data_IF_303182526088
#
_entry.id   IF_303182526088
#
_cell.length_a   1.000
_cell.length_b   1.000
_cell.length_c   1.000
_cell.angle_alpha   90.00
_cell.angle_beta   90.00
_cell.angle_gamma   90.00
#
_symmetry.space_group_name_H-M   'P 1'
#
loop_
_entity.id
_entity.type
_entity.pdbx_description
1 polymer ?
#
# COMPACT_ATOMS: atom_id res chain seq x y z
N UNK A 1 20.12 -9.83 -17.88
CA UNK A 1 20.75 -9.51 -16.73
C UNK A 1 21.14 -10.45 -15.68
N UNK A 2 21.96 -9.98 -14.96
CA UNK A 2 22.84 -10.70 -13.55
C UNK A 2 21.92 -11.09 -12.72
N UNK A 3 22.03 -12.08 -12.09
CA UNK A 3 20.82 -12.00 -11.01
C UNK A 3 21.40 -11.40 -10.11
N UNK A 4 22.48 -9.99 -10.03
CA UNK A 4 22.42 -9.22 -8.95
C UNK A 4 21.71 -7.92 -9.74
N UNK A 5 21.64 -7.64 -11.18
CA UNK A 5 20.41 -6.62 -11.73
C UNK A 5 19.22 -6.82 -11.18
N UNK A 6 18.77 -8.14 -10.83
CA UNK A 6 17.48 -8.64 -10.82
C UNK A 6 17.40 -8.47 -9.15
N UNK A 7 17.81 -8.39 -8.15
CA UNK A 7 18.00 -7.89 -7.40
C UNK A 7 17.39 -6.60 -7.00
N UNK A 8 18.17 -5.99 -7.61
CA UNK A 8 18.32 -4.64 -7.29
C UNK A 8 17.31 -3.88 -7.83
N UNK A 9 16.70 -4.51 -9.07
CA UNK A 9 15.45 -4.22 -10.06
C UNK A 9 13.98 -4.78 -8.89
N UNK A 10 14.01 -5.88 -8.25
CA UNK A 10 12.80 -6.32 -7.93
C UNK A 10 12.71 -5.53 -6.09
N UNK A 11 14.10 -4.98 -5.48
CA UNK A 11 14.13 -4.30 -4.18
C UNK A 11 14.07 -2.93 -4.88
N UNK A 12 13.73 -2.62 -5.59
CA UNK A 12 13.42 -0.58 -6.31
C UNK A 12 12.33 -1.29 -6.11
N UNK A 13 11.25 -1.83 -6.82
CA UNK A 13 9.82 -2.29 -6.72
C UNK A 13 9.34 -2.06 -5.65
N UNK A 14 9.69 -3.04 -4.48
CA UNK A 14 9.55 -2.88 -3.13
C UNK A 14 9.35 -1.66 -2.43
N UNK A 15 10.37 -0.66 -2.44
CA UNK A 15 10.69 0.76 -2.33
C UNK A 15 9.46 1.68 -2.98
N UNK A 16 9.41 1.34 -3.89
CA UNK A 16 7.83 1.46 -4.42
C UNK A 16 6.66 1.19 -4.29
N UNK A 17 6.34 -0.15 -3.59
CA UNK A 17 5.12 -0.48 -2.85
C UNK A 17 5.08 0.33 -1.44
N UNK A 18 6.01 -0.20 -1.06
CA UNK A 18 6.53 0.98 0.56
C UNK A 18 6.04 2.00 0.49
N UNK A 19 6.60 2.67 -0.75
CA UNK A 19 6.04 4.37 -0.75
C UNK A 19 4.71 4.55 -0.76
N UNK A 20 4.00 3.81 -1.68
CA UNK A 20 2.27 4.03 -1.68
C UNK A 20 1.51 3.64 -0.57
N UNK A 21 1.96 2.17 0.05
CA UNK A 21 1.61 2.13 1.49
C UNK A 21 1.51 3.44 2.18
N UNK A 22 2.93 3.84 2.99
CA UNK A 22 3.38 5.46 3.37
C UNK A 22 2.23 6.33 3.06
N UNK A 23 1.88 6.63 1.72
CA UNK A 23 1.14 8.07 1.25
C UNK A 23 -0.60 7.53 1.87
N UNK A 24 -1.40 5.90 1.68
CA UNK A 24 -1.70 5.60 1.98
C UNK A 24 -1.95 5.65 3.20
N UNK A 25 -1.39 5.29 4.05
CA UNK A 25 -1.12 5.32 5.44
C UNK A 25 -1.33 7.27 5.82
N UNK A 26 -0.39 7.72 5.58
CA UNK A 26 -0.54 9.11 6.14
C UNK A 26 -2.06 9.80 5.68
N UNK A 27 -2.97 9.18 4.37
CA UNK A 27 -4.05 9.96 4.21
C UNK A 27 -5.13 9.37 5.27
N UNK A 28 -5.25 7.92 5.81
CA UNK A 28 -5.92 7.21 6.37
C UNK A 28 -5.64 8.09 7.92
N UNK A 29 -4.74 8.13 8.26
CA UNK A 29 -4.25 9.19 9.86
C UNK A 29 -5.30 10.17 9.87
N UNK A 30 -5.00 11.66 8.84
CA UNK A 30 -5.85 12.19 8.54
C UNK A 30 -7.57 11.74 8.44
N UNK A 31 -7.79 11.12 7.84
CA UNK A 31 -9.75 10.95 7.61
C UNK A 31 -9.44 10.08 8.83
N UNK A 32 -9.31 9.45 9.74
CA UNK A 32 -9.15 8.59 10.91
C UNK A 32 -9.17 9.67 12.12
N UNK A 33 -8.40 10.44 11.96
CA UNK A 33 -7.88 11.48 13.24
C UNK A 33 -9.32 12.36 12.79
N UNK A 34 -9.81 12.56 12.13
CA UNK A 34 -11.31 13.81 11.61
C UNK A 34 -12.57 12.78 12.05
N UNK A 35 -12.75 11.72 11.81
CA UNK A 35 -13.64 10.89 12.19
C UNK A 35 -13.39 10.44 13.67
N UNK A 36 -12.47 9.62 14.25
CA UNK A 36 -12.73 9.39 15.84
C UNK A 36 -11.48 10.47 16.36
N UNK A 37 -12.14 11.99 16.49
CA UNK A 37 -11.74 13.15 17.08
C UNK A 37 -11.27 12.74 18.81
N UNK A 38 -11.80 12.12 19.85
CA UNK A 38 -11.55 11.60 20.91
C UNK A 38 -10.57 10.50 20.93
N UNK A 39 -10.46 9.60 19.63
CA UNK A 39 -9.02 9.01 19.72
C UNK A 39 -7.66 9.38 19.94
N UNK A 40 -6.95 8.99 20.93
CA UNK A 40 -5.78 9.39 20.93
C UNK A 40 -4.75 8.76 19.86
N UNK A 41 -3.98 9.68 19.67
CA UNK A 41 -2.88 9.93 18.22
C UNK A 41 -2.45 8.14 18.31
N UNK A 42 -1.94 7.53 19.38
CA UNK A 42 -1.68 5.89 19.14
C UNK A 42 -2.69 5.23 18.77
N UNK A 43 -3.91 5.28 18.89
CA UNK A 43 -5.19 4.51 18.24
C UNK A 43 -5.27 5.14 16.76
N UNK A 44 -5.20 6.03 16.42
CA UNK A 44 -5.34 6.45 15.07
C UNK A 44 -4.04 5.76 14.48
N UNK A 45 -2.97 5.88 14.79
CA UNK A 45 -1.91 5.19 13.81
C UNK A 45 -1.72 4.06 14.09
N UNK A 46 -2.15 3.35 15.02
CA UNK A 46 -2.02 1.66 15.17
C UNK A 46 -3.93 1.17 14.31
N UNK A 47 -4.98 1.90 13.90
CA UNK A 47 -5.55 1.65 13.08
C UNK A 47 -5.37 2.04 11.88
N UNK A 48 -4.63 3.36 11.60
CA UNK A 48 -4.37 3.56 9.47
C UNK A 48 -3.67 2.34 9.16
N UNK A 49 -2.24 1.87 10.68
CA UNK A 49 -1.11 1.16 10.24
C UNK A 49 -1.75 -0.42 9.75
N UNK A 50 -3.08 -1.25 10.41
CA UNK A 50 -3.69 -1.88 10.63
C UNK A 50 -4.73 -1.94 9.22
N UNK A 51 -5.06 -1.05 8.95
CA UNK A 51 -6.04 -0.35 7.69
C UNK A 51 -4.85 -0.81 6.28
N UNK A 52 -3.99 -0.22 6.27
CA UNK A 52 -2.70 -0.81 5.28
C UNK A 52 -2.54 -2.45 5.04
N UNK A 53 -1.98 -2.62 6.41
CA UNK A 53 -1.53 -3.98 6.37
C UNK A 53 -2.53 -4.99 6.38
N UNK A 54 -3.93 -5.00 6.34
CA UNK A 54 -4.76 -5.53 5.72
C UNK A 54 -5.44 -5.54 4.29
N UNK A 55 -5.14 -4.29 3.67
CA UNK A 55 -4.95 -4.15 2.53
C UNK A 55 -3.91 -4.95 1.74
N UNK A 56 -2.79 -4.67 2.23
CA UNK A 56 -1.58 -5.01 1.28
C UNK A 56 -1.29 -6.89 1.96
N UNK A 57 -2.43 -7.61 3.01
CA UNK A 57 -1.80 -8.80 3.72
C UNK A 57 -0.76 -9.03 4.19
N UNK A 58 -0.56 -7.83 4.95
CA UNK A 58 0.95 -8.19 4.93
C UNK A 58 0.36 -8.37 6.93
N UNK A 59 1.19 -8.95 7.73
CA UNK A 59 1.15 -9.80 8.88
C UNK A 59 2.28 -8.82 9.42
N UNK A 60 2.22 -8.06 10.57
CA UNK A 60 3.15 -7.68 11.64
C UNK A 60 3.65 -8.86 12.61
N UNK A 61 4.95 -9.04 12.74
CA UNK A 61 5.13 -10.16 13.72
C UNK A 61 5.34 -9.27 14.87
N UNK A 62 5.33 -8.67 15.87
CA UNK A 62 5.21 -8.15 16.55
C UNK A 62 3.63 -8.66 17.43
N UNK A 63 3.75 -8.88 18.55
CA UNK A 63 2.36 -9.14 18.93
C UNK A 63 1.58 -7.68 19.09
N UNK A 64 1.82 -6.66 19.82
CA UNK A 64 1.05 -5.61 19.91
C UNK A 64 0.57 -4.91 19.20
N UNK A 65 0.56 -5.36 17.44
CA UNK A 65 -0.04 -5.15 16.38
C UNK A 65 -1.11 -6.11 15.98
N UNK A 66 -0.36 -7.41 16.02
CA UNK A 66 -1.27 -8.37 15.88
C UNK A 66 -2.44 -8.41 16.83
N UNK A 67 -2.31 -8.51 17.74
CA UNK A 67 -3.06 -8.21 19.03
C UNK A 67 -4.17 -7.04 18.72
N UNK A 68 -3.42 -5.99 18.60
CA UNK A 68 -4.86 -5.08 18.11
C UNK A 68 -5.22 -4.95 17.18
N UNK A 69 -4.96 -5.33 15.89
CA UNK A 69 -5.47 -5.74 14.64
C UNK A 69 -7.11 -7.26 14.80
N UNK A 70 -6.42 -7.66 15.68
CA UNK A 70 -8.02 -8.78 16.42
C UNK A 70 -8.41 -7.91 16.99
N UNK A 71 -8.25 -7.83 17.65
CA UNK A 71 -9.02 -6.82 18.68
C UNK A 71 -9.88 -6.04 18.21
N UNK A 72 -9.60 -4.93 16.92
CA UNK A 72 -10.05 -3.60 16.23
C UNK A 72 -10.46 -4.02 14.97
N UNK A 73 -11.07 -5.44 14.85
CA UNK A 73 -10.83 -6.04 13.44
C UNK A 73 -12.29 -5.45 12.22
N UNK A 74 -13.30 -5.07 13.08
CA UNK A 74 -14.67 -4.38 12.66
C UNK A 74 -14.47 -3.10 12.03
N UNK A 75 -13.57 -2.36 12.68
CA UNK A 75 -13.43 -1.04 12.81
C UNK A 75 -12.15 -1.06 12.03
N UNK A 76 -11.07 -1.90 11.28
CA UNK A 76 -10.75 -1.93 10.41
C UNK A 76 -10.94 -2.29 8.86
N UNK A 77 -12.13 -3.48 9.34
CA UNK A 77 -13.16 -3.71 7.58
C UNK A 77 -13.68 -2.71 7.41
N UNK A 78 -14.74 -1.63 8.36
CA UNK A 78 -15.09 -0.25 8.48
C UNK A 78 -14.38 0.58 7.31
N UNK A 79 -13.26 0.85 7.67
CA UNK A 79 -12.02 1.75 7.22
C UNK A 79 -11.89 1.51 5.81
N UNK A 80 -11.28 -0.15 5.67
CA UNK A 80 -11.40 -1.01 4.65
C UNK A 80 -12.66 -0.32 3.28
N UNK A 81 -14.00 -0.62 4.04
CA UNK A 81 -14.98 -0.71 3.06
C UNK A 81 -15.43 0.93 2.36
N UNK A 82 -14.48 1.87 3.02
CA UNK A 82 -15.03 3.34 2.69
C UNK A 82 -13.91 4.30 1.73
N UNK A 83 -12.98 3.18 2.26
CA UNK A 83 -11.18 3.95 1.28
C UNK A 83 -11.46 3.95 0.18
N UNK A 84 -12.29 3.16 -0.80
CA UNK A 84 -11.93 3.45 -2.15
C UNK A 84 -12.73 4.75 -2.55
N UNK A 85 -13.99 5.51 -1.49
CA UNK A 85 -14.46 7.02 -1.88
C UNK A 85 -13.82 8.03 -1.32
N UNK A 86 -12.81 7.53 -0.39
CA UNK A 86 -12.34 8.61 0.61
C UNK A 86 -11.02 8.99 0.07
N UNK A 87 -9.90 8.04 -0.68
CA UNK A 87 -9.14 8.02 -1.60
C UNK A 87 -9.43 7.63 -2.70
N UNK A 88 -9.72 8.08 -3.64
CA UNK A 88 -10.41 8.05 -5.07
C UNK A 88 -9.01 8.44 -5.71
N UNK A 89 -8.05 9.21 -6.10
CA UNK A 89 -7.32 10.13 -6.61
C UNK A 89 -6.02 8.90 -5.93
N UNK A 90 -6.17 7.91 -5.03
CA UNK A 90 -5.36 7.07 -4.61
C UNK A 90 -5.72 5.67 -4.98
N UNK A 91 -6.59 5.52 -5.79
CA UNK A 91 -7.03 4.15 -6.18
C UNK A 91 -6.41 3.32 -7.09
N UNK A 92 -5.73 4.58 -8.16
CA UNK A 92 -4.75 4.15 -9.33
C UNK A 92 -3.16 3.50 -8.75
N UNK A 93 -2.72 4.24 -8.21
CA UNK A 93 -1.77 3.88 -7.43
C UNK A 93 -1.92 2.40 -6.61
N UNK A 94 -2.58 2.40 -5.25
CA UNK A 94 -3.11 1.56 -4.97
C UNK A 94 -3.67 0.31 -5.58
N UNK A 95 -3.66 0.33 -7.16
CA UNK A 95 -4.42 -1.12 -7.44
C UNK A 95 -2.91 -1.40 -8.39
N UNK A 96 -2.15 -0.14 -8.77
CA UNK A 96 -0.71 -0.55 -9.66
C UNK A 96 0.33 -1.16 -8.36
N UNK A 97 0.33 -0.71 -7.02
CA UNK A 97 1.16 -1.69 -5.71
C UNK A 97 0.62 -2.24 -5.44
N UNK A 98 -0.59 -3.19 -5.64
CA UNK A 98 -0.86 -4.31 -5.11
C UNK A 98 -0.77 -5.29 -6.20
N UNK A 99 -0.91 -4.72 -7.19
CA UNK A 99 -0.34 -5.83 -8.45
C UNK A 99 1.52 -6.09 -8.71
N UNK A 100 2.27 -4.94 -8.19
CA UNK A 100 3.41 -4.59 -8.20
C UNK A 100 3.36 -5.53 -6.97
N UNK A 101 3.28 -5.26 -5.85
CA UNK A 101 3.21 -6.44 -4.53
C UNK A 101 3.25 -7.78 -5.05
N UNK A 102 2.06 -8.43 -5.10
CA UNK A 102 1.76 -9.65 -6.19
C UNK A 102 3.31 -9.87 -6.73
N UNK A 103 3.63 -9.54 -7.62
CA UNK A 103 4.56 -9.85 -9.05
C UNK A 103 5.56 -10.08 -8.01
N UNK A 104 6.03 -9.03 -6.73
CA UNK A 104 7.20 -8.84 -6.06
C UNK A 104 7.12 -10.55 -5.49
N UNK A 105 5.93 -11.09 -4.45
CA UNK A 105 6.02 -11.64 -3.56
C UNK A 105 6.07 -13.30 -4.26
N UNK A 106 5.62 -13.44 -5.55
CA UNK A 106 5.81 -14.03 -6.50
C UNK A 106 7.32 -14.77 -7.01
N UNK A 107 8.30 -13.39 -6.82
CA UNK A 107 9.48 -13.81 -7.48
C UNK A 107 10.28 -13.85 -6.21
N UNK A 108 9.84 -13.38 -5.74
CA UNK A 108 10.94 -13.87 -3.98
C UNK A 108 10.49 -15.22 -3.82
N UNK A 109 9.45 -15.71 -3.24
CA UNK A 109 9.50 -16.93 -3.25
C UNK A 109 8.74 -16.49 -1.45
N UNK A 110 7.93 -15.33 -1.93
CA UNK A 110 7.39 -15.01 -0.37
C UNK A 110 5.76 -15.00 -0.35
N UNK A 111 5.33 -15.72 0.05
CA UNK A 111 3.66 -15.75 0.51
C UNK A 111 3.02 -17.07 -0.21
N UNK A 112 1.66 -17.56 0.03
CA UNK A 112 1.05 -18.58 -1.13
C UNK A 112 0.54 -17.65 -1.97
N UNK A 113 0.45 -18.13 -2.92
CA UNK A 113 -0.53 -17.98 -4.55
C UNK A 113 -2.03 -17.78 -3.91
N UNK A 114 -2.50 -18.68 -3.01
CA UNK A 114 -3.74 -18.81 -2.82
C UNK A 114 -3.77 -17.36 -1.44
N UNK A 115 -3.15 -16.82 -0.83
CA UNK A 115 -3.03 -15.69 0.41
C UNK A 115 -3.19 -14.10 -0.59
N UNK A 116 -2.14 -14.41 -1.84
CA UNK A 116 -2.51 -13.46 -2.88
C UNK A 116 -3.35 -13.00 -3.53
N UNK A 117 -3.89 -14.24 -4.20
CA UNK A 117 -5.23 -14.01 -4.59
C UNK A 117 -6.41 -13.78 -3.17
N UNK A 118 -6.62 -14.00 -2.35
CA UNK A 118 -7.53 -13.41 -1.49
C UNK A 118 -7.14 -11.95 -1.08
N UNK A 119 -5.83 -11.45 -1.10
CA UNK A 119 -5.49 -9.98 -1.03
C UNK A 119 -6.29 -8.95 -2.30
N UNK A 120 -6.11 -9.33 -3.55
CA UNK A 120 -6.49 -8.56 -4.66
C UNK A 120 -8.08 -9.07 -4.43
N UNK A 121 -8.58 -9.73 -4.53
CA UNK A 121 -10.27 -10.16 -4.07
C UNK A 121 -10.25 -9.12 -2.93
N UNK A 122 -9.87 -9.14 -1.88
CA UNK A 122 -10.23 -8.34 -0.98
C UNK A 122 -10.66 -7.02 -1.71
N UNK A 123 -9.33 -6.38 -2.13
CA UNK A 123 -9.18 -5.28 -2.59
C UNK A 123 -10.01 -4.70 -3.85
N UNK A 124 -10.17 -6.04 -4.51
CA UNK A 124 -11.84 -5.53 -5.40
C UNK A 124 -12.92 -5.39 -4.42
N UNK A 125 -13.34 -5.96 -3.85
CA UNK A 125 -14.55 -5.89 -3.43
C UNK A 125 -14.55 -4.89 -2.29
N UNK A 126 -13.80 -4.32 -1.80
CA UNK A 126 -13.67 -2.73 -0.92
C UNK A 126 -13.33 -1.58 -2.12
N UNK A 127 -13.79 -2.07 -3.60
CA UNK A 127 -13.24 -1.22 -4.66
C UNK A 127 -11.93 -0.68 -4.63
N UNK A 128 -10.70 -0.83 -4.24
CA UNK A 128 -9.63 -0.07 -4.09
C UNK A 128 -8.87 -0.88 -5.35
N UNK A 129 -9.10 -1.96 -5.97
CA UNK A 129 -8.50 -2.43 -6.94
C UNK A 129 -9.52 -2.35 -7.92
N UNK A 130 -9.09 -1.82 -8.94
CA UNK A 130 -9.32 -1.51 -10.63
C UNK A 130 -9.39 -2.18 -11.55
N UNK A 131 -10.34 -3.27 -11.99
CA UNK A 131 -10.30 -4.43 -12.39
C UNK A 131 -10.03 -4.12 -13.74
N UNK A 132 -10.32 -3.13 -14.59
CA UNK A 132 -10.42 -3.18 -16.10
C UNK A 132 -9.07 -2.40 -16.31
N UNK A 133 -7.97 -1.84 -15.15
CA UNK A 133 -6.87 -1.39 -15.60
C UNK A 133 -5.97 -2.65 -15.53
N UNK A 134 -5.18 -2.58 -16.50
CA UNK A 134 -4.12 -3.34 -16.96
C UNK A 134 -3.19 -3.45 -16.34
N UNK A 135 -2.26 -4.46 -16.06
CA UNK A 135 -1.02 -4.24 -15.22
C UNK A 135 -0.15 -3.62 -15.57
N UNK A 136 0.19 -2.57 -14.45
CA UNK A 136 1.18 -1.61 -14.97
C UNK A 136 2.62 -2.40 -15.40
N UNK A 137 3.59 -2.58 -16.28
CA UNK A 137 4.68 -2.24 -16.57
C UNK A 137 5.74 -1.85 -15.60
N UNK A 138 6.78 -2.21 -14.57
CA UNK A 138 7.67 -2.08 -13.55
C UNK A 138 7.99 -0.57 -13.92
N UNK A 139 8.18 -0.26 -14.91
CA UNK A 139 8.75 0.96 -15.57
C UNK A 139 7.71 2.31 -15.07
N UNK A 140 6.71 2.03 -15.70
CA UNK A 140 5.23 2.58 -15.34
C UNK A 140 4.72 2.66 -14.49
N UNK A 141 4.93 1.56 -13.28
CA UNK A 141 4.27 1.59 -11.77
C UNK A 141 5.79 3.15 -11.63
N UNK A 142 7.02 2.96 -11.39
CA UNK A 142 8.41 3.18 -10.78
C UNK A 142 8.10 4.92 -11.29
N UNK A 143 7.42 5.29 -12.58
CA UNK A 143 7.14 6.44 -13.03
C UNK A 143 5.71 7.16 -12.31
N UNK A 144 4.75 6.08 -11.98
CA UNK A 144 4.07 6.88 -11.01
C UNK A 144 4.24 7.11 -9.65
N UNK A 145 5.08 6.51 -9.27
CA UNK A 145 5.15 6.15 -7.74
C UNK A 145 6.00 7.66 -7.56
N UNK A 146 7.24 7.72 -8.43
CA UNK A 146 7.73 9.24 -8.31
C UNK A 146 6.84 10.07 -8.48
N UNK A 147 5.65 10.20 -9.44
CA UNK A 147 4.99 11.50 -9.63
C UNK A 147 4.19 11.60 -7.91
N UNK A 148 4.05 10.73 -7.67
CA UNK A 148 2.92 10.55 -6.27
C UNK A 148 3.60 11.22 -5.49
N UNK A 149 5.06 10.18 -5.18
CA UNK A 149 5.79 10.86 -4.08
C UNK A 149 5.81 12.30 -4.38
N UNK A 150 6.47 12.91 -5.09
CA UNK A 150 6.79 13.89 -5.53
C UNK A 150 4.98 15.17 -4.74
N UNK A 151 3.90 14.61 -5.51
CA UNK A 151 2.75 15.21 -5.06
C UNK A 151 2.39 15.50 -3.47
N UNK A 152 3.02 14.44 -2.82
CA UNK A 152 2.96 14.28 -1.10
C UNK A 152 4.09 14.92 -0.89
N UNK A 153 5.04 15.04 -1.15
CA UNK A 153 6.07 16.01 -0.44
C UNK A 153 7.36 15.04 -0.08
N UNK A 154 6.91 13.73 -0.13
CA UNK A 154 7.94 12.55 0.35
C UNK A 154 9.32 12.00 -0.71
N UNK A 155 9.49 12.48 -1.74
CA UNK A 155 10.54 12.77 -3.19
C UNK A 155 10.85 13.91 -3.45
N UNK A 156 11.98 14.46 -3.47
CA UNK A 156 12.57 15.72 -3.95
C UNK A 156 12.44 15.71 -5.74
N UNK A 157 12.45 16.57 -6.16
CA UNK A 157 12.99 16.49 -7.48
C UNK A 157 14.09 16.07 -7.82
N UNK A 158 14.56 15.18 -8.47
CA UNK A 158 16.37 14.74 -9.38
C UNK A 158 16.82 15.91 -9.75
N UNK A 159 17.38 16.94 -9.11
CA UNK A 159 18.14 17.65 -10.03
C UNK A 159 19.07 17.34 -11.35
N UNK A 160 18.14 17.64 -12.33
CA UNK A 160 19.05 17.24 -13.88
C UNK A 160 20.20 18.10 -14.09
N UNK A 161 21.27 17.03 -13.47
CA UNK A 161 22.78 17.54 -13.49
C UNK A 161 22.44 17.67 -14.72
N UNK A 162 22.51 19.11 -15.62
CA UNK A 162 22.78 19.46 -16.77
C UNK A 162 24.67 19.35 -16.73
N UNK A 163 25.35 18.72 -17.40
CA UNK A 163 26.49 18.34 -17.76
C UNK A 163 26.49 17.98 -19.34
#
# INVERSE_FOLDING_TARGET
MTGQDEKIFISALREGVELVQLIVFMKLKENISSRYPDAGRNYVSMLAGAVVNRLFGSEHPEERFAGFARENSEAIDKELGIMAEELEDLRIPVTDALRMHFFCNRHEGTGSEEDEIRILEQARDTGMLIKDRSVPWPRGFMELVYRVGRAYGLLRPQETGTD
#
